data_IF_719585881638
#
_entry.id   IF_719585881638
#
_cell.length_a   1.000
_cell.length_b   1.000
_cell.length_c   1.000
_cell.angle_alpha   90.00
_cell.angle_beta   90.00
_cell.angle_gamma   90.00
#
_symmetry.space_group_name_H-M   'P 1'
#
loop_
_entity.id
_entity.type
_entity.pdbx_description
1 polymer ?
#
# COMPACT_ATOMS: atom_id res chain seq x y z
N UNK A 1 -27.81 -12.08 2.35
CA UNK A 1 -28.75 -12.59 1.63
C UNK A 1 -29.31 -12.34 0.03
N UNK A 2 -29.38 -11.26 0.21
CA UNK A 2 -29.57 -10.37 -1.35
C UNK A 2 -28.72 -10.54 -2.58
N UNK A 3 -27.38 -10.48 -1.93
CA UNK A 3 -26.23 -11.14 -2.70
C UNK A 3 -26.28 -12.45 -3.43
N UNK A 4 -27.07 -13.21 -2.85
CA UNK A 4 -26.86 -15.08 -3.01
C UNK A 4 -28.29 -14.77 -3.86
N UNK A 5 -28.74 -13.93 -3.27
CA UNK A 5 -30.45 -14.26 -4.45
C UNK A 5 -30.12 -13.45 -5.76
N UNK A 6 -29.76 -12.40 -6.02
CA UNK A 6 -29.32 -12.16 -7.31
C UNK A 6 -27.82 -12.80 -7.84
N UNK A 7 -26.96 -13.64 -7.28
CA UNK A 7 -26.00 -14.92 -7.77
C UNK A 7 -27.25 -15.82 -8.62
N UNK A 8 -28.24 -16.67 -7.58
CA UNK A 8 -28.87 -17.63 -7.78
C UNK A 8 -29.99 -17.17 -9.11
N UNK A 9 -30.31 -15.89 -9.06
CA UNK A 9 -31.56 -15.49 -10.28
C UNK A 9 -30.13 -15.25 -11.73
N UNK A 10 -29.27 -14.63 -11.87
CA UNK A 10 -28.54 -14.40 -13.12
C UNK A 10 -27.91 -16.14 -12.93
N UNK A 11 -27.81 -16.78 -12.41
CA UNK A 11 -26.63 -18.08 -12.23
C UNK A 11 -27.85 -19.51 -12.70
N UNK A 12 -28.67 -19.06 -12.30
CA UNK A 12 -29.64 -20.47 -12.80
C UNK A 12 -31.11 -20.22 -13.21
N UNK A 13 -30.88 -19.09 -14.00
CA UNK A 13 -31.82 -18.38 -15.24
C UNK A 13 -31.54 -19.07 -16.95
N UNK A 14 -32.82 -18.73 -17.76
CA UNK A 14 -32.21 -19.75 -18.86
C UNK A 14 -31.43 -18.35 -19.61
N UNK A 15 -31.43 -17.52 -19.47
CA UNK A 15 -29.97 -16.67 -20.27
C UNK A 15 -28.38 -16.59 -19.13
N UNK A 16 -28.04 -16.90 -19.89
CA UNK A 16 -26.47 -16.90 -19.16
C UNK A 16 -26.06 -15.80 -19.56
N UNK A 17 -25.59 -14.24 -18.72
CA UNK A 17 -24.92 -13.45 -18.91
C UNK A 17 -23.66 -13.44 -20.07
N UNK A 18 -23.37 -13.10 -20.80
CA UNK A 18 -22.25 -12.54 -21.49
C UNK A 18 -21.35 -11.74 -21.29
N UNK A 19 -19.91 -11.75 -20.85
CA UNK A 19 -19.28 -10.71 -20.62
C UNK A 19 -18.62 -9.80 -21.72
N UNK A 20 -18.34 -8.91 -22.12
CA UNK A 20 -18.02 -8.20 -23.36
C UNK A 20 -17.25 -7.57 -23.23
N UNK A 21 -15.98 -7.99 -23.73
CA UNK A 21 -14.47 -7.28 -23.66
C UNK A 21 -14.84 -5.66 -23.94
N UNK A 22 -14.15 -4.98 -22.82
CA UNK A 22 -14.03 -3.59 -23.07
C UNK A 22 -12.71 -2.98 -23.12
N UNK A 23 -11.62 -3.65 -23.22
CA UNK A 23 -10.12 -3.31 -23.55
C UNK A 23 -9.88 -4.61 -24.14
N UNK A 24 -9.03 -4.55 -24.62
CA UNK A 24 -7.86 -5.56 -25.61
C UNK A 24 -6.81 -5.77 -24.80
N UNK A 25 -5.85 -6.91 -25.10
CA UNK A 25 -4.81 -7.33 -24.55
C UNK A 25 -3.38 -5.87 -24.95
N UNK A 26 -3.40 -5.47 -26.28
CA UNK A 26 -2.68 -3.87 -26.35
C UNK A 26 -2.86 -2.78 -25.58
N UNK A 27 -4.32 -2.41 -25.53
CA UNK A 27 -4.71 -1.36 -24.67
C UNK A 27 -3.76 -1.48 -23.10
N UNK A 28 -4.57 -2.36 -22.53
CA UNK A 28 -4.08 -3.05 -21.40
C UNK A 28 -1.91 -2.47 -21.06
N UNK A 29 -1.26 -3.18 -22.17
CA UNK A 29 0.15 -3.10 -22.03
C UNK A 29 0.52 -1.28 -21.93
N UNK A 30 -0.74 -1.07 -23.04
CA UNK A 30 -0.19 0.87 -23.31
C UNK A 30 -0.11 1.35 -21.60
N UNK A 31 -1.57 0.72 -20.98
CA UNK A 31 -1.61 1.36 -19.77
C UNK A 31 -0.44 0.91 -18.38
N UNK A 32 0.27 -0.24 -18.85
CA UNK A 32 0.83 -0.27 -18.00
C UNK A 32 2.42 0.81 -18.42
N UNK A 33 2.40 0.67 -19.80
CA UNK A 33 3.77 1.79 -19.74
C UNK A 33 3.33 2.78 -19.05
N UNK A 34 2.47 3.46 -19.70
CA UNK A 34 2.09 4.63 -19.28
C UNK A 34 2.09 4.77 -17.35
N UNK A 35 1.89 4.23 -17.02
CA UNK A 35 2.03 3.73 -15.29
C UNK A 35 3.44 4.59 -15.06
N UNK A 36 3.98 3.47 -15.51
CA UNK A 36 6.09 3.24 -15.52
C UNK A 36 6.36 4.85 -15.68
N UNK A 37 5.82 5.62 -16.56
CA UNK A 37 6.04 6.95 -16.61
C UNK A 37 5.68 8.18 -15.67
N UNK A 38 4.82 7.66 -14.94
CA UNK A 38 4.43 8.49 -14.21
C UNK A 38 5.55 8.74 -12.68
N UNK A 39 5.62 10.23 -12.53
CA UNK A 39 6.74 10.51 -11.90
C UNK A 39 6.74 10.32 -10.14
N UNK A 40 7.38 9.86 -9.42
CA UNK A 40 7.58 10.07 -7.80
C UNK A 40 8.39 10.26 -7.80
N UNK A 41 8.56 11.32 -6.55
CA UNK A 41 9.07 12.16 -6.01
C UNK A 41 10.21 11.73 -5.07
N UNK A 42 11.49 12.08 -4.59
CA UNK A 42 12.51 11.23 -4.24
C UNK A 42 11.91 11.60 -2.58
N UNK A 43 11.22 12.34 -1.86
CA UNK A 43 10.62 12.47 -0.80
C UNK A 43 9.98 11.38 -0.20
N UNK A 44 8.67 10.96 -1.73
CA UNK A 44 7.33 10.48 -1.50
C UNK A 44 8.25 8.63 -1.71
N UNK A 45 9.35 8.50 -2.35
CA UNK A 45 9.97 7.20 -2.29
C UNK A 45 10.53 6.55 -1.11
N UNK A 46 10.67 7.54 -0.72
CA UNK A 46 11.67 7.86 1.14
C UNK A 46 10.95 7.18 1.68
N UNK A 47 9.52 8.01 1.88
CA UNK A 47 8.18 7.79 2.96
C UNK A 47 7.89 5.93 2.79
N UNK A 48 7.24 5.69 1.38
CA UNK A 48 7.36 4.29 0.70
C UNK A 48 8.13 3.24 1.49
N UNK A 49 9.72 3.76 1.55
CA UNK A 49 10.74 3.06 1.72
C UNK A 49 10.55 2.81 3.90
N UNK A 50 10.73 3.83 4.58
CA UNK A 50 10.23 4.12 5.58
C UNK A 50 9.09 2.76 6.11
N UNK A 51 7.82 3.70 5.39
CA UNK A 51 6.83 2.04 5.45
C UNK A 51 7.64 0.60 5.77
N UNK A 52 8.29 0.51 4.96
CA UNK A 52 8.60 -0.75 4.24
C UNK A 52 9.53 -1.57 5.79
N UNK A 53 10.62 -0.29 6.07
CA UNK A 53 11.35 -0.29 7.38
C UNK A 53 10.71 -0.46 8.91
N UNK A 54 9.86 0.14 8.57
CA UNK A 54 8.84 0.25 9.88
C UNK A 54 7.80 -0.99 10.18
N UNK A 55 8.03 -1.98 9.40
CA UNK A 55 7.65 -3.32 9.72
C UNK A 55 8.73 -4.58 10.00
N UNK A 56 9.84 -4.20 10.02
CA UNK A 56 11.28 -4.76 10.31
C UNK A 56 11.44 -4.49 11.97
N UNK A 57 10.96 -5.51 12.82
CA UNK A 57 11.19 -5.82 13.97
C UNK A 57 12.70 -5.58 14.68
N UNK A 58 13.32 -5.11 15.66
CA UNK A 58 14.94 -4.77 15.59
C UNK A 58 15.20 -3.50 14.57
N UNK A 59 14.95 -2.97 14.04
CA UNK A 59 15.57 -1.94 12.97
C UNK A 59 15.48 -0.48 13.79
N UNK A 60 16.28 0.09 13.19
CA UNK A 60 16.37 1.74 13.99
C UNK A 60 15.13 2.35 13.30
N UNK A 61 14.13 2.11 12.19
CA UNK A 61 12.98 2.30 11.72
C UNK A 61 11.97 1.49 12.14
N UNK A 62 12.13 0.58 13.49
CA UNK A 62 10.68 -0.23 13.86
C UNK A 62 9.90 0.79 14.68
N UNK A 63 8.25 0.76 13.82
CA UNK A 63 7.21 1.47 14.42
C UNK A 63 7.38 1.50 15.61
N UNK A 64 7.23 2.44 16.60
CA UNK A 64 7.01 2.95 17.76
C UNK A 64 8.20 2.46 18.80
N UNK A 65 9.32 2.53 18.41
CA UNK A 65 10.85 1.94 18.98
C UNK A 65 10.88 0.73 19.40
N UNK A 66 11.60 0.55 20.59
CA UNK A 66 12.00 -0.47 21.34
C UNK A 66 10.45 -1.39 22.22
N UNK A 67 9.41 -0.90 22.35
CA UNK A 67 8.38 -1.22 22.88
C UNK A 67 7.20 -1.27 22.13
N UNK A 68 7.21 -0.66 20.68
CA UNK A 68 6.32 -0.82 19.72
C UNK A 68 5.78 -1.92 19.41
N UNK A 69 4.86 -1.50 18.61
CA UNK A 69 3.93 -2.60 18.40
C UNK A 69 4.85 -3.26 16.73
N UNK A 70 5.97 -3.27 16.19
CA UNK A 70 6.24 -3.68 15.23
C UNK A 70 7.28 -4.79 16.24
N UNK A 71 8.33 -4.16 17.15
CA UNK A 71 8.52 -5.44 17.98
C UNK A 71 7.94 -6.28 18.29
N UNK A 72 6.91 -6.19 19.09
CA UNK A 72 6.06 -6.99 19.66
C UNK A 72 5.33 -7.75 19.06
N UNK A 73 4.64 -7.30 17.70
CA UNK A 73 4.00 -8.26 17.31
C UNK A 73 4.22 -8.96 15.79
N UNK A 74 5.31 -8.41 15.27
CA UNK A 74 6.33 -9.18 14.24
C UNK A 74 6.77 -9.99 13.99
N UNK A 75 7.38 -10.85 13.97
CA UNK A 75 8.12 -11.92 13.38
C UNK A 75 9.07 -11.60 12.00
N UNK A 76 8.57 -11.02 11.06
CA UNK A 76 8.99 -10.48 9.66
C UNK A 76 8.00 -9.74 8.79
N UNK A 77 9.00 -8.60 8.53
CA UNK A 77 8.74 -7.20 8.14
C UNK A 77 8.32 -7.88 6.70
N UNK A 78 7.85 -6.95 5.82
CA UNK A 78 7.72 -6.82 4.41
C UNK A 78 8.84 -6.69 3.61
N UNK A 79 9.16 -7.76 2.72
CA UNK A 79 10.26 -7.60 1.94
C UNK A 79 10.31 -6.48 1.08
N UNK A 80 11.75 -5.55 0.12
CA UNK A 80 11.60 -4.76 -0.30
C UNK A 80 10.88 -4.24 -1.91
N UNK A 81 10.12 -5.97 -2.28
CA UNK A 81 9.16 -6.02 -2.70
C UNK A 81 7.65 -5.66 -2.44
N UNK A 82 8.04 -5.12 -1.19
CA UNK A 82 6.72 -3.96 -0.33
C UNK A 82 6.87 -2.22 -0.94
N UNK A 83 8.17 -1.99 -0.70
CA UNK A 83 8.04 -1.03 -1.40
C UNK A 83 7.78 -0.60 -3.45
N UNK A 84 7.75 -1.53 -4.01
CA UNK A 84 8.01 -1.60 -5.01
C UNK A 84 6.50 -1.59 -5.34
N UNK A 85 5.80 -2.33 -4.48
CA UNK A 85 4.29 -2.27 -4.54
C UNK A 85 3.82 -1.49 -4.51
N UNK A 86 3.87 -0.58 -2.88
CA UNK A 86 3.56 0.81 -2.78
C UNK A 86 3.81 1.72 -4.02
N UNK A 87 4.35 2.09 -4.31
CA UNK A 87 5.06 3.24 -5.69
C UNK A 87 4.56 2.33 -6.95
N UNK A 88 4.31 1.31 -7.18
CA UNK A 88 3.38 0.76 -8.27
C UNK A 88 2.09 1.57 -8.26
N UNK A 89 1.57 1.01 -6.93
CA UNK A 89 0.20 0.71 -6.66
C UNK A 89 -0.62 2.68 -6.45
N UNK A 90 0.77 3.20 -5.94
CA UNK A 90 0.27 4.84 -5.67
C UNK A 90 0.60 5.61 -7.37
N UNK A 91 0.96 5.03 -8.47
CA UNK A 91 1.79 5.55 -9.72
C UNK A 91 0.11 5.29 -10.34
N UNK A 92 -0.57 4.09 -10.37
CA UNK A 92 -2.00 3.65 -10.96
C UNK A 92 -2.99 4.59 -10.69
N UNK A 93 -2.76 4.80 -8.56
CA UNK A 93 -3.88 5.97 -8.07
C UNK A 93 -3.75 7.48 -8.81
N UNK A 94 -2.33 7.71 -8.92
CA UNK A 94 -2.15 9.09 -9.51
C UNK A 94 -2.85 9.27 -10.89
N UNK A 95 -2.11 8.18 -11.52
CA UNK A 95 -2.85 8.33 -12.93
C UNK A 95 -4.33 7.36 -12.94
N UNK A 96 -5.00 7.54 -12.12
CA UNK A 96 -6.39 7.29 -12.55
C UNK A 96 -7.27 8.42 -11.99
N UNK A 97 -6.42 9.40 -10.82
CA UNK A 97 -6.98 10.40 -10.79
C UNK A 97 -6.25 11.86 -12.09
N UNK A 98 -5.64 11.59 -13.02
CA UNK A 98 -5.41 12.30 -14.29
C UNK A 98 -4.47 13.10 -13.28
N UNK A 99 -3.68 12.31 -12.66
CA UNK A 99 -2.34 13.17 -11.94
C UNK A 99 -0.90 12.55 -12.71
N UNK A 100 -0.14 12.93 -12.87
CA UNK A 100 1.36 12.32 -13.20
C UNK A 100 2.45 12.63 -12.21
N UNK A 101 1.99 13.04 -11.16
CA UNK A 101 3.44 12.67 -10.06
C UNK A 101 2.51 12.20 -8.68
N UNK A 102 3.18 11.13 -7.92
CA UNK A 102 2.44 10.20 -7.01
C UNK A 102 2.78 11.26 -5.65
N UNK A 103 1.33 11.37 -4.80
CA UNK A 103 1.58 12.11 -3.40
C UNK A 103 1.59 10.96 -2.51
N UNK A 104 1.75 12.20 -1.10
CA UNK A 104 1.51 10.68 -0.09
C UNK A 104 0.19 10.21 0.23
N UNK A 105 -0.54 10.94 -0.30
CA UNK A 105 -1.97 9.93 0.24
C UNK A 105 -2.06 8.94 -0.81
N UNK A 106 -1.37 9.07 -2.00
CA UNK A 106 -1.34 7.40 -2.43
C UNK A 106 -0.68 6.45 -2.26
N UNK A 107 0.53 6.95 -1.53
CA UNK A 107 1.12 5.45 -1.01
C UNK A 107 0.42 5.01 0.30
N UNK A 108 -0.39 6.36 0.95
CA UNK A 108 -0.78 5.67 2.39
C UNK A 108 -2.18 4.59 2.14
N UNK A 109 -2.89 5.33 1.26
CA UNK A 109 -3.81 4.42 0.15
C UNK A 109 -3.97 3.36 -0.29
N UNK A 110 -2.16 2.94 -0.53
CA UNK A 110 -1.96 1.80 -1.05
C UNK A 110 -1.02 0.64 -0.03
N UNK A 111 -0.62 1.53 1.51
CA UNK A 111 0.12 0.49 2.16
C UNK A 111 -0.62 -0.62 2.83
N UNK A 112 -2.30 -0.77 3.30
CA UNK A 112 -3.04 -1.66 3.48
C UNK A 112 -3.12 -2.84 2.67
N UNK A 113 -3.36 -2.73 1.43
CA UNK A 113 -3.26 -3.83 0.50
C UNK A 113 -2.19 -4.23 0.03
N UNK A 114 -1.04 -3.32 -0.23
CA UNK A 114 0.15 -3.80 -0.32
C UNK A 114 0.84 -4.54 0.71
N UNK A 115 0.59 -4.19 2.31
CA UNK A 115 1.36 -4.94 3.26
C UNK A 115 0.57 -5.80 3.79
N UNK A 116 -0.60 -5.86 4.64
CA UNK A 116 -1.27 -6.82 4.92
C UNK A 116 -1.06 -8.05 4.77
N UNK A 117 -0.55 -8.34 4.14
CA UNK A 117 -0.07 -10.24 3.33
C UNK A 117 1.33 -10.49 3.41
N UNK A 118 2.05 -9.33 3.99
CA UNK A 118 3.71 -9.41 3.41
C UNK A 118 4.15 -8.98 5.15
N UNK A 119 3.71 -9.01 5.83
CA UNK A 119 4.13 -8.72 7.47
C UNK A 119 3.40 -9.89 7.82
N UNK A 120 4.15 -10.56 8.88
CA UNK A 120 4.24 -11.99 9.38
C UNK A 120 3.94 -11.44 11.01
N UNK A 121 2.95 -12.19 11.87
CA UNK A 121 2.93 -12.22 12.82
C UNK A 121 3.13 -12.77 13.57
N UNK A 122 3.61 -12.71 15.32
CA UNK A 122 4.30 -13.58 15.84
C UNK A 122 3.03 -14.49 16.49
N UNK A 123 3.71 -15.00 17.86
CA UNK A 123 2.80 -16.19 18.25
C UNK A 123 1.93 -14.70 19.05
N UNK A 124 2.59 -14.19 20.26
CA UNK A 124 2.45 -13.23 20.99
C UNK A 124 1.12 -12.20 20.32
N UNK A 125 1.26 -12.18 19.19
CA UNK A 125 0.05 -11.19 17.91
C UNK A 125 -1.48 -12.53 18.08
N UNK A 126 -0.86 -13.39 17.26
CA UNK A 126 -2.16 -14.14 17.42
C UNK A 126 -3.04 -14.95 18.69
N UNK A 127 -2.13 -14.92 20.05
CA UNK A 127 -2.47 -14.98 21.51
C UNK A 127 -3.47 -13.30 21.78
N UNK A 128 -2.60 -12.52 21.56
CA UNK A 128 -3.55 -11.43 21.89
C UNK A 128 -4.79 -10.87 20.53
N UNK A 129 -4.99 -11.69 20.08
CA UNK A 129 -5.56 -11.21 18.42
C UNK A 129 -5.22 -10.04 17.74
N UNK A 130 -4.62 -9.97 17.37
CA UNK A 130 -3.68 -8.70 16.61
C UNK A 130 -4.52 -8.49 15.43
N UNK A 131 -5.50 -7.76 14.87
CA UNK A 131 -5.46 -7.68 13.36
C UNK A 131 -4.52 -6.92 12.46
N UNK A 132 -4.10 -7.58 11.59
CA UNK A 132 -2.77 -7.23 10.43
C UNK A 132 -3.15 -6.07 9.97
N UNK A 133 -4.21 -5.60 9.79
CA UNK A 133 -4.59 -4.40 9.39
C UNK A 133 -4.52 -3.43 9.94
N UNK A 134 -5.36 -3.12 11.34
CA UNK A 134 -4.90 -2.70 12.56
C UNK A 134 -3.45 -2.20 12.77
N UNK A 135 -2.37 -3.10 12.96
CA UNK A 135 -1.11 -3.06 12.91
C UNK A 135 -0.33 -2.21 11.48
N UNK A 136 -1.16 -2.55 10.62
CA UNK A 136 -0.16 -1.83 9.22
C UNK A 136 -1.03 -0.36 9.28
N UNK A 137 -2.14 0.08 9.65
CA UNK A 137 -2.74 1.32 10.03
C UNK A 137 -1.71 2.05 11.26
N UNK A 138 -1.45 1.44 12.47
CA UNK A 138 -0.63 1.75 13.58
C UNK A 138 0.73 2.21 13.08
N UNK A 139 1.30 1.81 12.17
CA UNK A 139 2.74 1.86 11.42
C UNK A 139 2.50 2.77 10.45
N UNK A 140 1.55 2.95 9.87
CA UNK A 140 1.21 4.32 8.88
C UNK A 140 1.20 5.72 9.67
N UNK A 141 0.25 5.62 10.97
CA UNK A 141 0.06 6.45 11.89
C UNK A 141 1.05 7.13 12.50
N UNK A 142 2.79 6.29 12.95
CA UNK A 142 3.77 6.85 13.27
C UNK A 142 4.77 6.79 12.32
N UNK A 143 4.78 6.62 11.68
CA UNK A 143 5.71 6.71 10.11
C UNK A 143 5.55 8.30 9.46
N UNK A 144 6.44 9.05 10.16
CA UNK A 144 5.96 10.60 9.38
C UNK A 144 6.27 10.39 7.81
N UNK A 145 5.43 11.42 7.48
CA UNK A 145 5.46 11.75 5.86
C UNK A 145 6.91 12.46 5.42
N UNK A 146 7.54 13.40 6.22
CA UNK A 146 8.40 14.04 6.01
C UNK A 146 9.53 13.36 7.28
N UNK A 147 10.98 13.27 6.74
CA UNK A 147 11.78 13.67 7.80
C UNK A 147 12.11 14.13 8.78
N UNK A 148 12.10 13.94 9.81
CA UNK A 148 12.07 14.64 11.02
C UNK A 148 13.69 15.50 11.08
N UNK A 149 13.25 16.86 10.59
CA UNK A 149 14.64 17.48 9.88
C UNK A 149 14.98 18.71 8.71
N UNK A 150 13.78 18.32 7.86
CA UNK A 150 13.05 18.99 7.00
C UNK A 150 12.71 20.58 6.99
N UNK A 151 12.08 20.34 8.84
CA UNK A 151 11.01 21.18 8.75
C UNK A 151 11.83 23.20 9.28
N UNK A 152 12.56 23.36 8.38
CA UNK A 152 13.46 24.54 8.13
C UNK A 152 14.57 24.80 7.12
N UNK A 153 14.29 24.08 5.81
CA UNK A 153 14.66 24.75 4.16
C UNK A 153 13.65 25.42 3.90
N UNK A 154 13.96 27.19 3.72
CA UNK A 154 13.19 27.86 2.57
C UNK A 154 13.96 27.06 1.60
N UNK A 155 11.87 27.18 0.16
CA UNK A 155 12.40 26.76 -0.66
C UNK A 155 13.25 27.41 -1.57
N UNK A 156 14.30 27.11 -2.10
CA UNK A 156 15.32 27.65 -2.65
C UNK A 156 15.23 28.31 -4.19
N UNK A 157 15.68 29.71 -3.85
CA UNK A 157 15.41 30.49 -5.06
C UNK A 157 16.59 30.01 -5.73
N UNK A 158 16.47 29.88 -7.10
CA UNK A 158 16.76 29.53 -8.27
C UNK A 158 16.24 29.53 -9.97
#
# INVERSE_FOLDING_TARGET
LDDLMTILDRTTGAETPEARPVLEAPGILEAQKLVREVIVAPHVKQYAARLVLATHPGGDFAAGGEAGPTNRYIRCGASPRGSQALVLAGKVRALADGRYNVSYDDIDAAALPALRHRVLLNFEAEADRIDPDALVEDIQKRVPTQPVGMAGMPAGSA
#
